data_IF_594685193201
#
_entry.id   IF_594685193201
#
_cell.length_a   1.000
_cell.length_b   1.000
_cell.length_c   1.000
_cell.angle_alpha   90.00
_cell.angle_beta   90.00
_cell.angle_gamma   90.00
#
_symmetry.space_group_name_H-M   'P 1'
#
loop_
_entity.id
_entity.type
_entity.pdbx_description
1 polymer ?
#
# COMPACT_ATOMS: atom_id res chain seq x y z
N UNK A 1 8.50 12.07 -15.65
CA UNK A 1 7.54 11.11 -14.58
C UNK A 1 6.66 11.78 -14.00
N UNK A 2 5.33 11.11 -14.03
CA UNK A 2 3.87 11.59 -13.24
C UNK A 2 4.63 12.55 -11.95
N UNK A 3 3.52 13.66 -11.55
CA UNK A 3 4.09 14.04 -10.51
C UNK A 3 2.29 14.25 -9.54
N UNK A 4 2.47 14.42 -8.21
CA UNK A 4 1.60 15.05 -7.61
C UNK A 4 1.53 16.27 -7.46
N UNK A 5 0.00 16.46 -6.91
CA UNK A 5 0.01 18.18 -6.58
C UNK A 5 0.78 18.96 -6.18
N UNK A 6 1.37 18.24 -5.04
CA UNK A 6 2.48 19.43 -4.11
C UNK A 6 3.95 19.62 -4.99
N UNK A 7 3.57 18.85 -6.48
CA UNK A 7 5.27 18.92 -7.37
C UNK A 7 5.66 17.63 -7.37
N UNK A 8 5.98 17.07 -6.02
CA UNK A 8 6.48 15.55 -5.87
C UNK A 8 6.39 14.81 -7.33
N UNK A 9 7.72 14.29 -7.42
CA UNK A 9 7.70 13.53 -9.17
C UNK A 9 7.69 12.20 -8.46
N UNK A 10 7.23 11.19 -9.28
CA UNK A 10 7.18 9.57 -8.73
C UNK A 10 8.01 9.09 -9.17
N UNK A 11 8.72 8.35 -8.34
CA UNK A 11 9.73 7.28 -8.26
C UNK A 11 9.87 6.31 -9.73
N UNK A 12 8.91 5.55 -9.45
CA UNK A 12 8.29 4.44 -10.27
C UNK A 12 6.91 4.09 -10.70
N UNK A 13 7.20 3.86 -12.34
CA UNK A 13 5.57 3.57 -12.81
C UNK A 13 5.51 2.06 -13.12
N UNK A 14 4.61 1.12 -12.78
CA UNK A 14 4.52 0.33 -12.68
C UNK A 14 3.47 -0.37 -13.78
N UNK A 15 3.60 -0.91 -14.67
CA UNK A 15 2.36 -1.73 -15.53
C UNK A 15 1.19 -1.68 -14.71
N UNK A 16 -0.14 -1.47 -14.99
CA UNK A 16 -1.26 -2.16 -13.92
C UNK A 16 -1.84 -3.33 -14.33
N UNK A 17 -1.41 -3.98 -15.46
CA UNK A 17 -1.79 -5.36 -16.34
C UNK A 17 -0.28 -6.44 -15.46
N UNK A 18 0.33 -6.66 -14.61
CA UNK A 18 1.38 -6.77 -14.58
C UNK A 18 0.92 -7.73 -12.68
N UNK A 19 0.00 -7.07 -12.26
CA UNK A 19 -0.72 -8.07 -11.14
C UNK A 19 -1.66 -8.62 -11.39
N UNK A 20 -2.81 -8.08 -12.13
CA UNK A 20 -3.62 -9.47 -12.04
C UNK A 20 -3.37 -10.76 -13.09
N UNK A 21 -2.03 -10.21 -13.89
CA UNK A 21 -1.40 -11.19 -14.88
C UNK A 21 -0.93 -12.53 -13.85
N UNK A 22 -0.34 -12.07 -12.58
CA UNK A 22 0.25 -13.16 -11.45
C UNK A 22 -0.42 -12.95 -10.50
N UNK A 23 -1.43 -12.84 -9.98
CA UNK A 23 -2.49 -12.83 -9.07
C UNK A 23 -2.01 -12.31 -7.86
N UNK A 24 -1.30 -11.09 -8.04
CA UNK A 24 -0.67 -10.62 -6.75
C UNK A 24 -0.92 -9.13 -6.50
N UNK A 25 -2.30 -9.86 -5.38
CA UNK A 25 -3.00 -8.34 -5.33
C UNK A 25 -2.62 -7.74 -4.02
N UNK A 26 -1.62 -8.53 -3.49
CA UNK A 26 -0.82 -8.32 -1.98
C UNK A 26 0.03 -7.12 -2.60
N UNK A 27 0.42 -6.75 -3.66
CA UNK A 27 1.25 -5.88 -4.06
C UNK A 27 0.32 -4.63 -4.04
N UNK A 28 -0.90 -4.25 -4.06
CA UNK A 28 -2.04 -3.12 -4.37
C UNK A 28 -1.91 -2.85 -2.74
N UNK A 29 -2.00 -4.06 -1.65
CA UNK A 29 -2.21 -4.28 -0.42
C UNK A 29 -1.00 -2.74 0.00
N UNK A 30 0.17 -3.77 -0.08
CA UNK A 30 1.38 -3.16 0.67
C UNK A 30 1.82 -1.76 0.15
N UNK A 31 0.99 -1.09 -1.05
CA UNK A 31 1.46 0.08 -1.34
C UNK A 31 0.62 1.04 -1.25
N UNK A 32 -0.61 0.53 -0.80
CA UNK A 32 -1.79 1.35 0.01
C UNK A 32 -1.73 1.59 1.28
N UNK A 33 -1.04 0.90 1.90
CA UNK A 33 -0.66 0.59 3.34
C UNK A 33 0.64 1.50 3.98
N UNK A 34 1.80 1.09 2.68
CA UNK A 34 2.88 2.22 2.99
C UNK A 34 2.45 3.83 2.48
N UNK A 35 1.68 4.35 1.54
CA UNK A 35 1.09 5.30 1.13
C UNK A 35 0.38 5.60 2.82
N UNK A 36 -0.49 5.21 3.37
CA UNK A 36 -1.19 5.63 4.79
C UNK A 36 0.03 5.72 5.63
N UNK A 37 1.31 4.68 6.04
CA UNK A 37 2.34 4.86 6.63
C UNK A 37 3.21 6.02 6.48
N UNK A 38 3.57 6.48 5.54
CA UNK A 38 4.00 7.70 4.75
C UNK A 38 3.29 8.85 5.44
N UNK A 39 1.55 8.94 5.02
CA UNK A 39 1.22 10.08 5.78
C UNK A 39 1.03 10.24 7.13
N UNK A 40 0.73 9.02 7.92
CA UNK A 40 0.20 9.06 9.55
C UNK A 40 2.17 8.76 10.18
N UNK A 41 2.99 8.66 9.28
CA UNK A 41 4.15 8.93 10.27
C UNK A 41 4.84 7.39 11.03
N UNK A 42 4.09 6.16 10.51
CA UNK A 42 4.24 5.01 10.90
C UNK A 42 4.78 3.50 10.32
N UNK A 43 5.44 2.90 10.87
CA UNK A 43 6.01 1.80 10.35
C UNK A 43 5.07 0.82 10.30
N UNK A 44 4.35 0.11 9.78
CA UNK A 44 3.39 -1.15 9.89
C UNK A 44 4.14 -2.77 9.57
N UNK A 45 3.97 -3.32 10.43
CA UNK A 45 4.65 -4.80 10.49
C UNK A 45 3.33 -5.92 10.20
N UNK A 46 3.02 -6.21 9.20
CA UNK A 46 1.82 -7.53 9.37
C UNK A 46 2.16 -9.18 8.91
N UNK A 47 1.94 -9.41 9.73
CA UNK A 47 2.06 -11.48 10.02
C UNK A 47 1.53 -12.20 9.04
N UNK A 48 2.29 -12.80 8.26
CA UNK A 48 1.48 -13.30 6.89
C UNK A 48 0.37 -14.06 6.72
N UNK A 49 -0.41 -14.40 7.66
CA UNK A 49 -1.66 -14.84 7.90
C UNK A 49 -2.79 -14.51 8.34
N UNK A 50 -2.38 -13.21 9.73
CA UNK A 50 -2.93 -12.18 10.66
C UNK A 50 -5.19 -11.63 9.51
N UNK A 51 -5.68 -12.11 10.19
CA UNK A 51 -6.55 -11.98 10.18
C UNK A 51 -7.01 -10.34 10.03
N UNK A 52 -7.47 -9.39 9.32
CA UNK A 52 -7.36 -7.66 8.90
C UNK A 52 -7.86 -7.55 9.93
N UNK A 53 -9.13 -7.98 10.54
CA UNK A 53 -10.43 -7.68 11.17
C UNK A 53 -10.95 -8.61 12.27
N UNK A 54 -10.56 -8.58 13.49
CA UNK A 54 -11.46 -8.50 14.65
C UNK A 54 -10.73 -8.00 15.80
N UNK A 55 -10.30 -6.79 15.71
CA UNK A 55 -10.05 -6.07 17.38
C UNK A 55 -10.39 -4.21 17.00
N UNK A 56 -11.25 -4.29 15.82
CA UNK A 56 -11.69 -2.99 15.97
C UNK A 56 -12.67 -2.18 17.05
N UNK A 57 -12.95 -3.39 18.36
CA UNK A 57 -13.96 -3.07 19.44
C UNK A 57 -13.79 -2.03 20.55
N UNK A 58 -12.32 -1.83 20.76
CA UNK A 58 -11.90 -0.55 21.33
C UNK A 58 -11.04 0.36 20.77
N UNK A 59 -11.42 0.87 20.42
CA UNK A 59 -10.57 2.63 20.62
C UNK A 59 -12.29 3.29 20.91
#
# INVERSE_FOLDING_TARGET
MPYLQDGTPVDMVFNPLGVPSRMNVGQIFECSLGLAGDLLDRHYRIAPFAKLAQDFSNI
#
